data_IF_183754958764
#
_entry.id   IF_183754958764
#
_cell.length_a   1.000
_cell.length_b   1.000
_cell.length_c   1.000
_cell.angle_alpha   90.00
_cell.angle_beta   90.00
_cell.angle_gamma   90.00
#
_symmetry.space_group_name_H-M   'P 1'
#
loop_
_entity.id
_entity.type
_entity.pdbx_description
1 polymer ?
#
# COMPACT_ATOMS: atom_id res chain seq x y z
N UNK A 1 -16.11 38.61 14.64
CA UNK A 1 -16.53 37.73 13.84
C UNK A 1 -16.00 37.54 12.54
N UNK A 2 -15.36 36.65 12.39
CA UNK A 2 -14.19 36.19 11.16
C UNK A 2 -15.69 36.85 10.38
N UNK A 3 -15.18 37.41 8.93
CA UNK A 3 -16.18 37.01 7.52
C UNK A 3 -15.66 35.98 7.07
N UNK A 4 -16.52 34.72 6.53
CA UNK A 4 -15.51 33.95 5.42
C UNK A 4 -15.59 34.20 4.47
N UNK A 5 -14.39 34.80 3.78
CA UNK A 5 -13.65 35.06 2.91
C UNK A 5 -13.62 33.82 1.76
N UNK A 6 -14.30 34.25 0.69
CA UNK A 6 -14.80 32.87 -0.14
C UNK A 6 -13.02 32.84 -0.77
N UNK A 7 -12.44 32.04 -0.81
CA UNK A 7 -10.91 31.69 -0.51
C UNK A 7 -10.79 31.58 -2.33
N UNK A 8 -11.41 31.15 -3.08
CA UNK A 8 -11.77 30.59 -4.95
C UNK A 8 -11.63 32.24 -5.54
N UNK A 9 -13.03 33.01 -4.94
CA UNK A 9 -12.78 34.36 -5.43
C UNK A 9 -11.87 35.10 -5.11
N UNK A 10 -10.77 34.96 -4.17
CA UNK A 10 -9.81 36.12 -3.80
C UNK A 10 -8.86 35.27 -4.55
N UNK A 11 -8.40 34.27 -5.09
CA UNK A 11 -7.34 33.45 -5.92
C UNK A 11 -7.62 33.97 -7.16
N UNK A 12 -8.97 33.95 -7.67
CA UNK A 12 -8.97 34.34 -9.18
C UNK A 12 -8.73 35.56 -9.06
N UNK A 13 -9.52 36.43 -8.66
CA UNK A 13 -8.89 38.48 -8.25
C UNK A 13 -7.12 38.56 -8.53
N UNK A 14 -6.47 37.63 -7.76
CA UNK A 14 -5.07 37.80 -7.84
C UNK A 14 -4.75 37.26 -8.94
N UNK A 15 -5.05 35.89 -9.49
CA UNK A 15 -4.75 35.53 -10.82
C UNK A 15 -4.89 36.57 -12.14
N UNK A 16 -6.13 37.86 -12.36
CA UNK A 16 -6.56 38.09 -13.37
C UNK A 16 -5.40 39.33 -13.22
N UNK A 17 -4.83 40.05 -11.68
CA UNK A 17 -3.78 40.94 -11.65
C UNK A 17 -2.59 40.86 -11.14
N UNK A 18 -1.69 39.92 -11.63
CA UNK A 18 -0.27 39.15 -10.76
C UNK A 18 0.56 40.38 -10.56
N UNK A 19 0.67 41.28 -11.09
CA UNK A 19 1.34 42.90 -11.32
C UNK A 19 1.33 43.72 -9.81
N UNK A 20 0.25 43.30 -8.97
CA UNK A 20 -0.58 44.11 -7.97
C UNK A 20 0.23 42.91 -6.50
N UNK A 21 0.16 41.90 -7.09
CA UNK A 21 0.86 40.79 -5.99
C UNK A 21 2.32 40.38 -6.41
N UNK A 22 3.61 41.38 -6.68
CA UNK A 22 4.37 40.24 -6.92
C UNK A 22 5.13 39.56 -5.55
N UNK A 23 5.08 40.21 -4.31
CA UNK A 23 5.29 39.08 -2.91
C UNK A 23 5.40 38.00 -3.35
N UNK A 24 3.58 37.48 -3.40
CA UNK A 24 3.02 36.38 -2.79
C UNK A 24 3.24 35.71 -4.25
N UNK A 25 3.81 35.65 -5.45
CA UNK A 25 3.96 34.95 -6.48
C UNK A 25 4.76 33.21 -5.56
N UNK A 26 5.70 33.64 -5.42
CA UNK A 26 6.44 32.30 -4.43
C UNK A 26 5.72 31.37 -3.52
N UNK A 27 4.43 31.77 -3.26
CA UNK A 27 3.54 31.82 -2.16
C UNK A 27 2.27 30.95 -2.85
N UNK A 28 2.05 31.76 -3.70
CA UNK A 28 0.70 30.99 -4.31
C UNK A 28 1.48 30.23 -4.88
N UNK A 29 2.53 30.10 -5.73
CA UNK A 29 2.89 28.40 -6.34
C UNK A 29 3.06 27.57 -5.09
N UNK A 30 3.59 27.88 -4.06
CA UNK A 30 3.77 26.73 -3.06
C UNK A 30 2.66 26.10 -2.73
N UNK A 31 1.80 27.18 -2.38
CA UNK A 31 -0.18 26.74 -2.01
C UNK A 31 -0.48 26.12 -2.59
N UNK A 32 -0.34 26.40 -3.54
CA UNK A 32 -0.95 25.40 -4.84
C UNK A 32 -0.89 24.39 -5.60
N UNK A 33 0.75 24.05 -5.22
CA UNK A 33 1.24 22.55 -5.08
C UNK A 33 0.94 22.01 -3.53
N UNK A 34 1.02 22.73 -2.66
CA UNK A 34 0.43 21.80 -1.87
C UNK A 34 -1.00 21.50 -1.40
N UNK A 35 -2.23 22.43 -2.00
CA UNK A 35 -3.55 22.09 -2.53
C UNK A 35 -3.63 20.92 -2.99
N UNK A 36 -2.47 21.29 -4.21
CA UNK A 36 -3.38 19.47 -5.26
C UNK A 36 -3.03 18.41 -4.57
N UNK A 37 -1.31 18.39 -3.93
CA UNK A 37 -0.87 17.50 -3.28
C UNK A 37 -1.87 16.97 -2.08
N UNK A 38 -2.25 17.67 -1.24
CA UNK A 38 -3.72 17.34 -0.35
C UNK A 38 -4.57 16.89 -0.65
N UNK A 39 -5.38 17.04 -2.19
CA UNK A 39 -6.74 16.68 -2.87
C UNK A 39 -5.81 15.07 -3.18
N UNK A 40 -4.98 14.92 -4.22
CA UNK A 40 -4.35 13.80 -4.28
C UNK A 40 -4.04 12.77 -3.35
N UNK A 41 -3.73 12.83 -2.32
CA UNK A 41 -3.82 12.13 -1.01
C UNK A 41 -4.62 12.18 -0.50
N UNK A 42 -5.93 12.61 -0.49
CA UNK A 42 -7.15 12.39 0.05
C UNK A 42 -7.56 11.30 -0.02
N UNK A 43 -8.04 10.38 1.14
CA UNK A 43 -8.39 8.95 1.01
C UNK A 43 -9.39 8.58 0.04
N UNK A 44 -10.33 9.11 0.05
CA UNK A 44 -11.53 9.60 -0.62
C UNK A 44 -11.78 9.54 -2.25
N UNK A 45 -10.30 9.80 -3.05
CA UNK A 45 -10.04 10.07 -3.98
C UNK A 45 -10.21 9.09 -4.75
N UNK A 46 -11.10 8.71 -6.14
CA UNK A 46 -11.44 7.40 -6.55
C UNK A 46 -10.36 7.98 -8.39
N UNK A 47 -10.33 6.81 -8.44
CA UNK A 47 -9.48 6.76 -9.52
C UNK A 47 -10.36 8.29 -10.81
N UNK A 48 -11.33 7.83 -11.34
CA UNK A 48 -11.74 9.36 -12.45
C UNK A 48 -11.54 10.12 -12.08
N UNK A 49 -11.87 10.86 -10.34
CA UNK A 49 -11.86 11.98 -10.04
C UNK A 49 -10.24 12.29 -10.21
N UNK A 50 -8.87 11.11 -10.47
CA UNK A 50 -7.63 11.55 -10.64
C UNK A 50 -7.54 12.23 -12.53
N UNK A 51 -8.55 11.50 -13.05
CA UNK A 51 -8.40 11.97 -14.55
C UNK A 51 -8.95 13.32 -15.00
N UNK A 52 -9.92 13.48 -14.12
CA UNK A 52 -10.74 14.78 -14.26
C UNK A 52 -9.78 15.90 -13.35
N UNK A 53 -9.26 15.74 -12.40
CA UNK A 53 -8.26 16.87 -11.91
C UNK A 53 -6.70 16.42 -12.92
N UNK A 54 -6.30 16.13 -13.66
CA UNK A 54 -5.50 15.90 -14.79
C UNK A 54 -5.92 16.74 -15.78
N UNK A 55 -7.01 16.25 -16.24
CA UNK A 55 -7.96 17.55 -17.23
C UNK A 55 -7.72 18.21 -17.15
N UNK A 56 -8.37 18.60 -15.73
CA UNK A 56 -8.08 20.16 -15.38
C UNK A 56 -7.64 21.12 -15.25
N UNK A 57 -6.40 20.41 -15.01
CA UNK A 57 -4.63 21.63 -14.82
C UNK A 57 -3.73 20.96 -15.48
N UNK A 58 -3.93 20.12 -16.83
CA UNK A 58 -3.24 20.00 -18.06
C UNK A 58 -2.40 18.85 -17.59
N UNK A 59 -1.79 18.20 -18.46
CA UNK A 59 -0.85 17.32 -18.58
C UNK A 59 0.75 17.97 -18.04
N UNK A 60 0.93 18.98 -18.79
CA UNK A 60 2.49 19.61 -17.87
C UNK A 60 2.34 19.95 -17.02
N UNK A 61 1.32 20.39 -16.42
CA UNK A 61 1.25 20.70 -14.83
C UNK A 61 1.02 20.08 -13.89
N UNK A 62 -0.08 19.18 -14.21
CA UNK A 62 0.26 17.71 -13.47
C UNK A 62 1.60 17.18 -13.26
N UNK A 63 2.37 17.16 -14.33
CA UNK A 63 3.59 16.12 -14.37
C UNK A 63 4.94 17.22 -13.43
N UNK A 64 4.66 17.89 -13.61
CA UNK A 64 5.49 19.24 -12.97
C UNK A 64 4.98 19.12 -10.78
N UNK A 65 3.74 18.49 -10.87
CA UNK A 65 3.60 18.73 -9.40
C UNK A 65 3.52 17.10 -8.82
N UNK A 66 3.45 15.93 -10.12
CA UNK A 66 4.23 14.54 -9.34
C UNK A 66 5.56 14.51 -9.41
N UNK A 67 6.26 15.53 -10.48
CA UNK A 67 7.85 15.37 -9.76
C UNK A 67 8.25 15.85 -8.96
N UNK A 68 7.24 17.10 -8.54
CA UNK A 68 7.33 17.82 -6.54
C UNK A 68 7.55 17.04 -5.54
N UNK A 69 6.81 15.43 -5.58
CA UNK A 69 6.11 14.36 -5.01
C UNK A 69 7.34 13.63 -4.80
N UNK A 70 7.36 13.89 -3.12
CA UNK A 70 8.48 12.70 -2.47
C UNK A 70 7.94 10.94 -2.77
N UNK A 71 9.47 10.23 -2.95
CA UNK A 71 9.04 9.33 -3.47
C UNK A 71 7.94 7.76 -2.50
N UNK A 72 7.92 8.45 -1.06
CA UNK A 72 6.81 7.85 -0.63
C UNK A 72 5.57 8.10 -0.39
N UNK A 73 5.45 9.40 -1.43
CA UNK A 73 4.06 9.71 -1.60
C UNK A 73 4.00 9.00 -2.88
N UNK A 74 4.34 9.34 -3.74
CA UNK A 74 4.28 8.76 -5.27
C UNK A 74 4.00 7.27 -5.08
N UNK A 75 4.26 6.31 -4.15
CA UNK A 75 4.53 4.84 -3.85
C UNK A 75 3.39 5.26 -3.25
N UNK A 76 2.49 5.69 -2.42
CA UNK A 76 1.48 5.53 -1.57
C UNK A 76 0.18 5.91 -2.84
N UNK A 77 0.64 6.65 -3.86
CA UNK A 77 -0.90 6.63 -4.28
C UNK A 77 -1.01 5.55 -5.06
N UNK A 78 0.17 5.55 -5.94
CA UNK A 78 0.03 4.00 -6.72
C UNK A 78 -0.13 2.67 -6.59
N UNK A 79 0.30 3.02 -4.93
CA UNK A 79 -0.33 1.46 -4.17
C UNK A 79 -1.99 1.50 -4.04
N UNK A 80 -2.22 2.90 -3.86
CA UNK A 80 -4.00 2.77 -3.48
C UNK A 80 -4.57 2.47 -5.19
N UNK A 81 -4.03 3.39 -5.78
CA UNK A 81 -4.73 3.36 -7.48
C UNK A 81 -4.65 1.96 -8.30
N UNK A 82 -3.14 1.57 -7.95
CA UNK A 82 -2.67 0.49 -8.55
C UNK A 82 -1.82 -0.65 -7.90
N UNK A 83 -2.83 -1.20 -6.64
CA UNK A 83 -2.39 -2.58 -5.65
C UNK A 83 -1.91 -3.31 -6.05
N UNK A 84 -2.34 -3.86 -7.14
CA UNK A 84 -1.82 -5.47 -8.03
C UNK A 84 -0.71 -5.16 -8.93
N UNK A 85 -0.22 -4.20 -9.45
CA UNK A 85 1.47 -4.31 -10.18
C UNK A 85 2.39 -4.86 -9.77
N UNK A 86 2.82 -5.51 -10.25
CA UNK A 86 3.95 -6.73 -10.02
C UNK A 86 5.26 -5.86 -9.99
N UNK A 87 5.15 -4.62 -10.24
CA UNK A 87 6.58 -3.96 -10.22
C UNK A 87 6.30 -2.89 -9.28
N UNK A 88 5.44 -3.15 -8.21
CA UNK A 88 4.88 -2.01 -6.88
C UNK A 88 5.96 -2.47 -5.70
N UNK A 89 6.33 -3.44 -5.68
CA UNK A 89 7.09 -3.77 -4.39
C UNK A 89 9.01 -3.66 -4.65
N UNK A 90 9.38 -3.61 -6.00
CA UNK A 90 10.71 -3.43 -6.79
C UNK A 90 10.86 -2.37 -7.52
N UNK A 91 9.86 -1.00 -7.64
CA UNK A 91 10.06 -0.19 -9.12
C UNK A 91 10.80 0.66 -8.34
N UNK A 92 11.74 1.76 -8.71
CA UNK A 92 12.65 2.76 -8.25
C UNK A 92 11.37 4.00 -8.51
N UNK A 93 11.93 4.99 -7.71
CA UNK A 93 10.84 5.84 -7.67
C UNK A 93 10.46 6.78 -8.64
N UNK A 94 11.48 7.06 -10.01
CA UNK A 94 10.69 7.61 -11.05
C UNK A 94 9.65 6.78 -12.25
N UNK A 95 9.39 5.29 -11.73
CA UNK A 95 8.89 4.34 -12.44
C UNK A 95 7.22 4.92 -11.79
N UNK A 96 7.27 5.09 -10.26
CA UNK A 96 6.49 5.43 -9.89
C UNK A 96 5.56 6.68 -10.12
N UNK A 97 6.37 7.80 -10.57
CA UNK A 97 5.96 8.89 -11.00
C UNK A 97 5.33 9.38 -12.65
N UNK A 98 5.81 7.86 -13.26
CA UNK A 98 5.59 7.71 -14.89
C UNK A 98 3.89 6.76 -14.60
N UNK A 99 3.98 6.06 -14.04
CA UNK A 99 2.64 4.83 -13.70
C UNK A 99 1.62 5.86 -13.26
N UNK A 100 2.26 6.96 -12.42
CA UNK A 100 0.88 7.83 -11.98
C UNK A 100 0.49 8.83 -12.92
N UNK A 101 1.31 9.47 -14.00
CA UNK A 101 0.64 9.94 -15.15
C UNK A 101 -0.14 8.73 -16.11
N UNK A 102 0.54 7.57 -16.39
CA UNK A 102 -0.83 7.00 -17.08
C UNK A 102 -1.82 6.50 -16.78
N UNK A 103 -1.91 6.17 -15.17
CA UNK A 103 -3.52 6.36 -14.70
C UNK A 103 -4.26 7.40 -14.77
N UNK A 104 -3.17 8.34 -14.58
CA UNK A 104 -4.34 9.82 -15.25
C UNK A 104 -4.58 10.25 -16.48
N UNK A 105 -4.12 9.77 -17.14
CA UNK A 105 -4.26 9.80 -19.07
C UNK A 105 -5.60 8.92 -18.90
N UNK A 106 -5.27 7.43 -18.97
CA UNK A 106 -6.50 6.62 -19.74
C UNK A 106 -6.28 5.01 -19.23
N UNK A 107 -4.40 5.13 -18.64
CA UNK A 107 -4.10 3.40 -18.12
C UNK A 107 -5.13 3.43 -17.40
N UNK A 108 -5.53 1.85 -17.00
CA UNK A 108 -6.61 0.74 -16.35
C UNK A 108 -5.63 0.80 -15.11
N UNK A 109 -5.86 0.30 -13.60
CA UNK A 109 -5.50 -0.41 -12.94
C UNK A 109 -4.89 -1.44 -13.02
N UNK A 110 -3.98 -2.30 -12.53
CA UNK A 110 -3.78 -3.68 -12.74
C UNK A 110 -4.25 -4.35 -12.40
N UNK A 111 -5.69 -4.91 -13.34
CA UNK A 111 -6.63 -5.89 -11.85
C UNK A 111 -5.90 -6.58 -11.56
N UNK A 112 -6.80 -6.92 -10.01
CA UNK A 112 -6.22 -8.22 -9.67
C UNK A 112 -6.11 -9.29 -10.34
N UNK A 113 -5.49 -10.09 -9.86
CA UNK A 113 -4.86 -11.33 -10.51
C UNK A 113 -5.80 -11.94 -10.49
N UNK A 114 -7.17 -12.28 -11.41
CA UNK A 114 -8.17 -13.23 -11.17
C UNK A 114 -7.43 -14.24 -10.88
N UNK A 115 -7.72 -15.09 -9.38
CA UNK A 115 -7.10 -16.13 -9.06
C UNK A 115 -7.90 -17.05 -10.58
N UNK A 116 -6.59 -17.40 -11.07
CA UNK A 116 -6.42 -18.23 -12.08
C UNK A 116 -6.98 -19.39 -10.78
N UNK A 117 -8.06 -19.96 -10.42
CA UNK A 117 -7.88 -21.42 -10.19
C UNK A 117 -7.11 -22.15 -10.49
N UNK A 118 -6.39 -22.71 -10.21
CA UNK A 118 -5.56 -23.32 -10.31
C UNK A 118 -6.31 -24.74 -9.46
N UNK A 119 -6.73 -24.93 -11.24
CA UNK A 119 -7.21 -26.40 -11.50
C UNK A 119 -6.76 -27.49 -10.77
N UNK A 120 -7.27 -27.71 -9.60
CA UNK A 120 -6.78 -28.86 -8.60
C UNK A 120 -6.13 -29.70 -9.65
N UNK A 121 -4.66 -30.03 -9.84
CA UNK A 121 -4.54 -31.19 -10.63
C UNK A 121 -5.41 -32.30 -9.74
N UNK A 122 -6.50 -33.26 -10.35
CA UNK A 122 -6.90 -33.86 -10.00
C UNK A 122 -6.39 -34.98 -9.53
N UNK A 123 -5.97 -35.09 -7.79
CA UNK A 123 -5.64 -35.79 -7.35
C UNK A 123 -5.46 -37.35 -8.02
N UNK A 124 -4.16 -37.55 -8.41
CA UNK A 124 -3.23 -39.11 -8.39
C UNK A 124 -3.48 -39.55 -7.54
N UNK A 125 -3.98 -40.80 -7.53
CA UNK A 125 -4.01 -41.52 -6.37
C UNK A 125 -2.49 -42.05 -5.87
N UNK A 126 -2.80 -41.65 -4.88
CA UNK A 126 -1.03 -41.68 -4.09
C UNK A 126 -0.47 -43.62 -4.03
N UNK A 127 0.20 -43.92 -4.46
CA UNK A 127 0.36 -45.29 -4.30
C UNK A 127 0.76 -45.00 -2.96
N UNK A 128 -0.17 -45.79 -1.86
CA UNK A 128 -0.10 -46.38 -0.43
C UNK A 128 1.53 -47.09 -0.52
N UNK A 129 2.19 -45.91 0.57
CA UNK A 129 3.45 -46.65 0.71
C UNK A 129 3.30 -48.15 1.56
N UNK A 130 3.30 -49.19 1.22
CA UNK A 130 3.55 -50.57 1.68
C UNK A 130 4.17 -50.55 2.93
N UNK A 131 3.59 -50.23 3.98
CA UNK A 131 4.24 -50.42 5.15
C UNK A 131 4.46 -52.05 5.26
N UNK A 132 6.23 -51.96 5.50
CA UNK A 132 6.65 -53.38 5.53
C UNK A 132 6.09 -54.05 6.72
N UNK A 133 5.27 -55.22 6.25
CA UNK A 133 4.98 -56.24 7.19
C UNK A 133 5.93 -57.16 7.99
N UNK A 134 6.77 -56.59 9.13
CA UNK A 134 8.02 -57.26 9.51
C UNK A 134 7.95 -56.82 10.50
N UNK A 135 7.37 -55.49 11.40
CA UNK A 135 7.83 -55.02 12.79
C UNK A 135 6.67 -55.56 14.27
N UNK A 136 7.37 -55.91 14.81
CA UNK A 136 5.82 -56.17 16.04
C UNK A 136 5.33 -54.78 16.41
N UNK A 137 3.95 -54.68 16.64
CA UNK A 137 3.65 -53.32 17.53
C UNK A 137 4.12 -52.98 18.52
N UNK A 138 4.87 -51.61 18.71
CA UNK A 138 5.37 -51.18 19.41
C UNK A 138 3.47 -51.01 20.85
N UNK A 139 3.92 -51.82 21.89
CA UNK A 139 3.20 -51.23 22.60
C UNK A 139 3.72 -50.28 23.83
N UNK A 140 4.11 -48.91 23.44
CA UNK A 140 3.96 -47.96 24.55
C UNK A 140 3.05 -48.45 25.89
N UNK A 141 2.97 -49.16 26.75
CA UNK A 141 2.32 -48.99 28.21
C UNK A 141 2.87 -47.78 28.98
N UNK A 142 2.53 -46.54 29.37
CA UNK A 142 3.31 -45.91 30.52
C UNK A 142 3.16 -46.62 31.59
N UNK A 143 4.11 -46.93 32.40
CA UNK A 143 4.31 -47.54 33.59
C UNK A 143 3.99 -46.91 35.17
N UNK A 144 3.14 -45.45 34.84
CA UNK A 144 2.64 -44.52 35.71
C UNK A 144 3.70 -43.70 36.56
N UNK A 145 4.83 -43.80 36.49
CA UNK A 145 6.02 -42.89 36.53
C UNK A 145 6.26 -42.17 36.40
N UNK A 146 6.17 -40.48 37.19
CA UNK A 146 6.60 -39.35 36.71
C UNK A 146 7.87 -39.25 36.64
N UNK A 147 8.85 -39.57 35.92
CA UNK A 147 10.30 -39.49 36.04
C UNK A 147 11.30 -37.83 36.14
N UNK A 148 10.27 -36.97 35.76
CA UNK A 148 10.21 -35.81 35.82
C UNK A 148 10.24 -34.65 37.19
N UNK A 149 9.42 -36.05 38.01
CA UNK A 149 9.25 -35.21 39.43
C UNK A 149 10.80 -34.50 40.27
N UNK A 150 11.16 -33.23 40.50
CA UNK A 150 11.84 -33.16 41.16
C UNK A 150 12.60 -33.16 42.42
N UNK A 151 13.60 -34.32 43.14
CA UNK A 151 13.74 -34.86 44.14
C UNK A 151 13.49 -34.00 45.55
N UNK A 152 12.65 -34.16 46.39
CA UNK A 152 12.17 -33.72 47.67
C UNK A 152 13.43 -34.29 48.66
N UNK A 153 14.32 -32.92 48.63
CA UNK A 153 15.25 -33.87 50.13
C UNK A 153 14.83 -34.03 51.32
N UNK A 154 14.70 -35.06 51.65
CA UNK A 154 14.31 -35.87 52.79
C UNK A 154 15.65 -35.61 53.81
N UNK A 155 15.24 -34.60 54.72
CA UNK A 155 15.58 -34.67 56.33
C UNK A 155 15.06 -35.64 56.79
N UNK A 156 16.86 -36.20 57.25
CA UNK A 156 16.34 -37.22 58.71
C UNK A 156 17.66 -36.80 59.91
N UNK A 157 17.23 -36.52 60.63
CA UNK A 157 17.32 -36.51 61.93
C UNK A 157 18.22 -37.97 62.78
N UNK A 158 18.86 -37.84 63.33
CA UNK A 158 19.12 -38.42 65.14
C UNK A 158 19.85 -40.47 64.73
N UNK A 159 20.67 -40.71 65.46
CA UNK A 159 21.40 -41.79 65.32
C UNK A 159 22.66 -41.31 66.40
#
# INVERSE_FOLDING_TARGET
MALDVDGYAVLGAIAVVPEVFPDIRADIAKTARTLVTKQLKAKSLPLARLRLIRRALGAETFALIVDGMTDAEAKSLVGRFDKHHPELKTAAADWYRRRLGGLADTEEPAEKPKAVKADKPAASPKPKAERALGKRPFAATWDGKDHDAPAVKAKKKKG
#
